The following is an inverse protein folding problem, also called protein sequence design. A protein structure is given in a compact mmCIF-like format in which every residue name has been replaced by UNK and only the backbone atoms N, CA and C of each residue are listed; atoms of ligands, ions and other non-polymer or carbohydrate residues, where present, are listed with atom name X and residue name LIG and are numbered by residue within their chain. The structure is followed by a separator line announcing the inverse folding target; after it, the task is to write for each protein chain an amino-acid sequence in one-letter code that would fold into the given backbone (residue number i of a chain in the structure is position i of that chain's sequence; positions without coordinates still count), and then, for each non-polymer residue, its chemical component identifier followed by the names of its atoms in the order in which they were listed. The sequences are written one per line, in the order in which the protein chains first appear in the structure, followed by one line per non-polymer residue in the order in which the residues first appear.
data_IF_150673396558
#
_entry.id   IF_150673396558
#
_cell.length_a   1.000
_cell.length_b   1.000
_cell.length_c   1.000
_cell.angle_alpha   90.00
_cell.angle_beta   90.00
_cell.angle_gamma   90.00
#
_symmetry.space_group_name_H-M   'P 1'
#
loop_
_entity.id
_entity.type
_entity.pdbx_description
1 polymer ?
#
# COMPACT_ATOMS: atom_id res chain seq x y z
N UNK A 1 6.38 -5.49 -17.23
CA UNK A 1 5.44 -5.31 -16.25
C UNK A 1 6.64 -6.26 -14.55
N UNK A 2 6.34 -5.16 -13.95
CA UNK A 2 7.18 -5.41 -12.78
C UNK A 2 6.33 -6.20 -11.48
N UNK A 3 7.36 -6.22 -10.21
CA UNK A 3 6.54 -6.79 -9.01
C UNK A 3 7.15 -6.41 -7.76
N UNK A 4 6.61 -5.64 -6.96
CA UNK A 4 7.15 -5.32 -5.55
C UNK A 4 8.29 -6.54 -5.02
N UNK A 5 9.43 -6.62 -4.70
CA UNK A 5 10.15 -7.56 -4.06
C UNK A 5 9.81 -7.56 -2.40
N UNK A 6 8.94 -8.39 -1.99
CA UNK A 6 8.60 -8.63 -0.72
C UNK A 6 9.93 -8.83 0.10
N UNK A 7 10.61 -9.68 -0.02
CA UNK A 7 12.03 -9.38 1.01
C UNK A 7 12.15 -8.62 1.43
N UNK A 8 12.26 -7.04 0.87
CA UNK A 8 12.25 -5.63 1.71
C UNK A 8 10.90 -5.05 2.21
N UNK A 9 10.09 -5.48 2.27
CA UNK A 9 9.09 -4.79 2.98
C UNK A 9 9.12 -5.35 4.38
N UNK A 10 8.66 -4.06 5.06
CA UNK A 10 8.77 -4.74 6.40
C UNK A 10 7.13 -4.07 7.00
N UNK A 11 6.60 -4.65 8.36
CA UNK A 11 5.30 -4.00 8.96
C UNK A 11 5.42 -2.80 9.68
N UNK A 12 4.66 -1.78 8.34
CA UNK A 12 4.40 -0.35 8.72
C UNK A 12 5.11 0.38 7.66
N UNK A 13 5.64 -0.47 6.16
CA UNK A 13 5.92 0.30 5.13
C UNK A 13 4.63 0.74 4.57
N UNK A 14 5.14 1.74 3.99
CA UNK A 14 3.98 2.71 3.32
C UNK A 14 4.47 2.29 1.74
N UNK A 15 3.39 1.82 0.97
CA UNK A 15 4.03 1.22 -0.40
C UNK A 15 2.85 2.46 -1.53
N UNK A 16 3.78 3.06 -1.64
CA UNK A 16 3.07 4.09 -3.14
C UNK A 16 2.99 3.58 -4.51
N UNK A 17 1.93 3.74 -5.17
CA UNK A 17 2.74 3.07 -6.67
C UNK A 17 0.95 4.21 -7.33
N UNK A 18 1.40 4.15 -8.49
CA UNK A 18 0.78 4.49 -9.73
C UNK A 18 -0.07 2.84 -10.15
N UNK A 19 -1.27 3.20 -10.15
CA UNK A 19 -2.34 2.14 -10.69
C UNK A 19 -2.64 2.31 -12.11
N UNK A 20 -2.62 2.28 -13.02
CA UNK A 20 -3.46 2.08 -14.41
C UNK A 20 -4.62 2.42 -14.99
N UNK A 21 -5.08 2.38 -14.17
CA UNK A 21 -7.05 2.79 -14.13
C UNK A 21 -7.27 4.03 -14.36
N UNK A 22 -8.27 4.32 -14.77
CA UNK A 22 -9.04 5.94 -15.28
C UNK A 22 -9.22 6.85 -14.21
N UNK A 23 -9.13 6.57 -12.94
CA UNK A 23 -9.19 6.97 -11.88
C UNK A 23 -7.83 7.84 -11.75
N UNK A 24 -6.92 7.14 -11.73
CA UNK A 24 -5.02 7.56 -11.76
C UNK A 24 -4.83 8.52 -12.30
N UNK A 25 -4.78 8.55 -13.74
CA UNK A 25 -4.87 9.77 -14.55
C UNK A 25 -5.37 11.32 -13.80
N UNK A 26 -6.40 10.99 -13.25
CA UNK A 26 -7.09 12.35 -12.68
C UNK A 26 -6.19 12.79 -11.33
N UNK A 27 -6.18 11.45 -10.75
CA UNK A 27 -5.53 11.77 -9.05
C UNK A 27 -4.08 12.56 -9.33
N UNK A 28 -3.05 11.72 -10.24
CA UNK A 28 -1.86 12.35 -10.49
C UNK A 28 -1.86 14.10 -11.38
N UNK A 29 -2.58 14.32 -12.02
CA UNK A 29 -2.96 15.61 -12.53
C UNK A 29 -3.19 16.51 -11.38
N UNK A 30 -4.15 16.36 -10.56
CA UNK A 30 -4.07 16.78 -9.58
C UNK A 30 -3.27 17.17 -8.30
N UNK A 31 -2.75 15.92 -7.93
CA UNK A 31 -2.04 15.75 -6.99
C UNK A 31 -0.14 16.22 -7.11
N UNK A 32 -0.13 16.48 -8.79
CA UNK A 32 1.25 16.88 -9.63
C UNK A 32 2.06 15.52 -9.33
N UNK A 33 1.83 14.80 -8.85
CA UNK A 33 2.28 13.29 -8.61
C UNK A 33 2.54 12.04 -9.31
N UNK A 34 3.42 11.24 -9.83
CA UNK A 34 3.14 10.00 -10.25
C UNK A 34 2.21 8.98 -9.62
N UNK A 35 2.18 9.69 -8.12
CA UNK A 35 1.22 8.21 -7.49
C UNK A 35 -0.05 8.87 -7.23
N UNK A 36 -1.10 7.32 -7.37
CA UNK A 36 -2.36 7.64 -7.27
C UNK A 36 -2.88 6.89 -6.27
N UNK A 37 -1.95 5.65 -5.97
CA UNK A 37 -2.46 4.76 -4.39
C UNK A 37 -1.67 4.80 -3.79
N UNK A 38 -1.89 4.10 -2.45
CA UNK A 38 -1.17 4.33 -1.23
C UNK A 38 -1.50 3.39 -0.13
N UNK A 39 -0.58 1.99 0.21
CA UNK A 39 -1.10 0.62 0.81
C UNK A 39 0.32 0.82 1.94
N UNK A 40 -0.75 0.07 3.15
CA UNK A 40 0.35 -0.14 4.06
C UNK A 40 1.21 -1.54 4.54
N UNK A 41 2.01 -1.92 4.93
CA UNK A 41 2.42 -3.47 4.64
C UNK A 41 2.18 -3.61 6.09
N UNK A 42 1.40 -4.64 6.93
CA UNK A 42 1.12 -5.57 8.06
C UNK A 42 1.29 -6.61 7.89
N UNK A 43 2.24 -7.14 6.96
CA UNK A 43 2.74 -8.66 7.58
C UNK A 43 3.02 -9.21 6.20
N UNK A 44 4.49 -9.98 6.00
CA UNK A 44 5.28 -11.07 4.83
C UNK A 44 4.16 -10.16 3.62
N UNK A 45 4.68 -9.94 2.85
CA UNK A 45 3.55 -9.22 1.43
C UNK A 45 1.79 -9.34 1.49
N UNK A 46 1.36 -8.61 2.38
CA UNK A 46 0.07 -8.69 3.01
C UNK A 46 0.01 -7.12 3.13
N UNK A 47 -0.76 -6.07 2.59
CA UNK A 47 -1.18 -5.03 2.62
C UNK A 47 -2.40 -4.57 2.83
N UNK A 48 -2.67 -3.55 3.25
CA UNK A 48 -3.96 -3.19 3.61
C UNK A 48 -4.39 -1.46 2.70
N UNK A 49 -5.22 -1.80 1.91
CA UNK A 49 -5.57 -0.02 1.31
C UNK A 49 -6.95 0.47 1.52
N UNK A 50 -7.06 1.71 1.24
CA UNK A 50 -8.48 2.03 0.95
C UNK A 50 -8.91 2.15 -0.64
N UNK A 51 -9.94 1.88 -1.04
CA UNK A 51 -10.79 2.04 -2.50
C UNK A 51 -12.33 2.82 -2.47
N UNK A 52 -12.48 2.40 -3.61
CA UNK A 52 -14.46 3.02 -3.62
C UNK A 52 -14.69 1.79 -3.16
N UNK A 53 -14.17 0.63 -3.33
CA UNK A 53 -15.04 -0.07 -2.31
C UNK A 53 -14.59 -0.62 -1.19
N UNK A 54 -14.30 0.67 -0.30
CA UNK A 54 -13.60 0.75 1.40
C UNK A 54 -12.44 -0.18 1.64
N UNK A 55 -12.02 -0.57 2.61
CA UNK A 55 -10.77 -0.71 3.28
C UNK A 55 -10.49 -2.74 2.62
N UNK A 56 -9.53 -2.58 2.34
CA UNK A 56 -9.16 -3.88 2.05
C UNK A 56 -8.19 -4.46 1.86
N UNK A 57 -7.66 -6.06 2.15
CA UNK A 57 -6.40 -6.69 2.40
C UNK A 57 -5.87 -7.16 0.91
N UNK A 58 -4.91 -7.23 0.94
CA UNK A 58 -4.16 -7.60 -0.78
C UNK A 58 -2.89 -8.28 -0.66
N UNK A 59 -2.62 -9.02 -1.18
CA UNK A 59 -1.27 -9.82 -1.40
C UNK A 59 -0.68 -9.30 -2.42
N UNK A 60 -0.05 -8.87 -2.16
CA UNK A 60 1.02 -7.66 -2.54
C UNK A 60 2.17 -7.97 -3.87
N UNK A 61 2.28 -9.65 -3.66
CA UNK A 61 2.94 -10.38 -4.87
C UNK A 61 1.86 -10.87 -6.05
N UNK A 62 0.77 -10.41 -5.58
CA UNK A 62 0.09 -10.91 -6.92
C UNK A 62 -0.45 -9.72 -7.86
N UNK A 63 0.25 -8.69 -7.40
CA UNK A 63 -0.18 -7.31 -8.01
C UNK A 63 0.95 -7.01 -9.06
N UNK A 64 0.54 -7.01 -10.21
CA UNK A 64 1.32 -6.60 -11.44
C UNK A 64 1.28 -4.97 -11.86
N UNK A 65 2.21 -4.52 -12.01
CA UNK A 65 2.92 -3.05 -12.16
C UNK A 65 2.89 -3.35 -13.94
N UNK A 66 2.43 -2.19 -14.76
CA UNK A 66 3.44 -1.48 -16.44
C UNK A 66 4.51 -1.27 -15.69
N UNK A 67 5.71 -1.38 -17.33
CA UNK A 67 6.77 -0.70 -16.92
C UNK A 67 7.12 0.51 -16.25
N UNK A 68 5.70 1.44 -16.90
CA UNK A 68 5.70 3.06 -16.74
C UNK A 68 4.95 3.75 -15.35
N UNK A 69 4.58 2.65 -14.52
CA UNK A 69 4.33 2.83 -13.06
C UNK A 69 5.23 2.83 -12.32
N UNK A 70 4.93 4.21 -11.39
CA UNK A 70 5.64 4.51 -10.42
C UNK A 70 6.28 3.56 -9.02
N UNK A 71 6.96 3.08 -8.85
CA UNK A 71 6.91 2.08 -6.91
C UNK A 71 7.80 2.64 -6.46
N UNK A 72 7.37 3.26 -4.71
CA UNK A 72 8.00 3.80 -3.61
C UNK A 72 7.51 2.74 -2.49
N UNK A 73 8.70 2.51 -2.25
CA UNK A 73 8.73 2.07 -0.38
C UNK A 73 9.04 3.19 0.99
N UNK A 74 8.42 3.53 1.13
CA UNK A 74 8.84 4.64 2.28
C UNK A 74 8.90 3.58 3.88
N UNK A 75 9.73 4.23 4.77
CA UNK A 75 9.80 3.66 5.94
C UNK A 75 10.50 4.94 6.60
N UNK A 76 9.75 5.04 8.07
CA UNK A 76 9.73 5.90 8.54
C UNK A 76 11.57 5.64 9.20
N UNK A 77 11.91 7.35 9.21
CA UNK A 77 13.69 7.78 9.49
C UNK A 77 13.70 7.27 10.72
N UNK A 78 13.09 7.31 12.18
CA UNK A 78 13.03 6.55 12.96
C UNK A 78 12.18 5.25 13.11
N UNK A 79 13.24 3.90 13.17
CA UNK A 79 12.33 2.96 13.03
C UNK A 79 11.57 2.80 13.87
N UNK A 80 10.42 1.93 14.11
CA UNK A 80 9.05 1.53 15.27
C UNK A 80 9.45 0.72 15.97
N UNK A 81 9.26 0.61 16.87
CA UNK A 81 8.88 -0.25 18.03
C UNK A 81 8.10 -1.57 17.57
N UNK A 82 8.20 -2.21 17.89
CA UNK A 82 6.94 -3.43 17.58
C UNK A 82 5.81 -3.27 18.53
N UNK A 83 5.26 -2.54 19.49
CA UNK A 83 4.07 -1.94 19.86
C UNK A 83 3.30 -0.75 18.84
N UNK A 84 4.56 -0.46 18.35
CA UNK A 84 3.97 1.14 17.30
C UNK A 84 3.17 0.39 15.84
N UNK A 85 4.77 -0.79 15.70
CA UNK A 85 3.87 -1.40 14.44
C UNK A 85 2.50 -1.98 14.38
N UNK A 86 2.59 -2.86 15.69
CA UNK A 86 1.10 -3.25 16.39
C UNK A 86 -0.28 -2.53 16.20
N UNK A 87 -0.01 -1.51 16.80
CA UNK A 87 -0.95 -0.39 16.87
C UNK A 87 -1.13 -0.11 15.64
N UNK A 88 -0.46 0.23 14.84
CA UNK A 88 -0.56 1.03 13.46
C UNK A 88 -1.29 -0.48 12.54
N UNK A 89 -0.96 -1.41 12.51
CA UNK A 89 -1.59 -2.68 12.35
C UNK A 89 -3.07 -3.16 12.63
N UNK A 90 -2.97 -2.60 13.91
CA UNK A 90 -4.30 -3.25 14.51
C UNK A 90 -5.31 -1.74 14.12
N UNK A 91 -5.27 -0.65 13.75
CA UNK A 91 -5.93 0.03 13.37
C UNK A 91 -6.36 0.00 12.15
N UNK A 92 -5.11 -0.35 11.06
CA UNK A 92 -5.54 -0.47 9.64
C UNK A 92 -6.72 -1.73 9.41
N UNK A 93 -6.44 -3.08 10.02
CA UNK A 93 -7.39 -4.27 10.14
C UNK A 93 -8.69 -4.03 10.62
N UNK A 94 -8.68 -3.18 11.51
CA UNK A 94 -10.17 -2.79 12.29
C UNK A 94 -11.09 -2.23 11.60
N UNK A 95 -10.64 -1.40 10.03
CA UNK A 95 -11.86 -0.55 9.19
C UNK A 95 -11.57 -1.60 7.78
N UNK A 96 -10.66 -2.83 7.71
CA UNK A 96 -11.22 -3.95 6.99
C UNK A 96 -12.77 -4.03 7.55
N UNK A 97 -14.07 -4.52 6.77
CA UNK A 97 -14.86 -5.29 6.72
C UNK A 97 -14.72 -6.67 7.40
N UNK A 98 -15.14 -6.33 8.49
CA UNK A 98 -15.45 -7.90 9.09
C UNK A 98 -16.64 -8.63 8.52
N UNK A 99 -16.55 -9.47 7.69
CA UNK A 99 -17.75 -10.48 7.11
C UNK A 99 -18.69 -10.82 8.81
N UNK A 100 -19.64 -10.61 8.77
CA UNK A 100 -20.95 -10.60 9.88
C UNK A 100 -21.31 -11.86 8.99
#
# INVERSE_FOLDING_TARGET
MKRINTDILMKGDVVLTTTSGKDSGFIRKVTRSDISHAMICVAYGSVIDSTGEGVQARNIQKLLYDDECAIYILRLKTPLSEVQADSIVNYARRRHPQIE
#
